data_IF_253140587521
#
_entry.id   IF_253140587521
#
_cell.length_a   1.000
_cell.length_b   1.000
_cell.length_c   1.000
_cell.angle_alpha   90.00
_cell.angle_beta   90.00
_cell.angle_gamma   90.00
#
_symmetry.space_group_name_H-M   'P 1'
#
loop_
_entity.id
_entity.type
_entity.pdbx_description
1 polymer ?
#
# COMPACT_ATOMS: atom_id res chain seq x y z
N UNK A 1 -5.53 6.70 6.52
CA UNK A 1 -4.31 5.94 6.66
C UNK A 1 -3.55 6.68 6.27
N UNK A 2 -2.23 6.25 6.18
CA UNK A 2 -1.14 6.85 4.98
C UNK A 2 -0.98 5.45 4.04
N UNK A 3 -0.22 6.52 2.61
CA UNK A 3 -0.35 5.54 1.34
C UNK A 3 0.80 6.15 0.71
N UNK A 4 2.04 5.76 -0.15
CA UNK A 4 2.33 6.13 -1.00
C UNK A 4 2.56 5.31 -1.79
N UNK A 5 2.16 5.98 -3.48
CA UNK A 5 3.36 5.40 -4.53
C UNK A 5 4.61 5.34 -5.32
N UNK A 6 5.50 4.18 -4.84
CA UNK A 6 6.47 4.09 -5.28
C UNK A 6 7.30 2.93 -6.38
N UNK A 7 8.35 3.79 -7.05
CA UNK A 7 8.98 2.74 -7.97
C UNK A 7 9.93 2.16 -7.49
N UNK A 8 9.67 0.77 -7.86
CA UNK A 8 10.69 -0.45 -7.22
C UNK A 8 11.34 -1.17 -8.39
N UNK A 9 12.13 -0.95 -9.48
CA UNK A 9 12.46 -1.59 -10.30
C UNK A 9 11.85 -1.24 -11.55
N UNK A 10 11.61 -0.50 -12.11
CA UNK A 10 10.67 0.30 -12.88
C UNK A 10 8.76 -0.12 -12.84
N UNK A 11 8.58 -0.58 -11.80
CA UNK A 11 7.42 -1.25 -11.28
C UNK A 11 6.56 -0.13 -10.23
N UNK A 12 5.47 -0.12 -10.89
CA UNK A 12 4.81 1.32 -9.67
C UNK A 12 4.10 0.39 -8.31
N UNK A 13 4.20 0.43 -7.21
CA UNK A 13 4.02 -0.36 -5.86
C UNK A 13 3.26 0.79 -5.35
N UNK A 14 1.81 0.36 -4.85
CA UNK A 14 1.23 1.28 -3.67
C UNK A 14 1.81 0.55 -2.54
N UNK A 15 1.87 1.71 -1.33
CA UNK A 15 2.63 1.09 -0.06
C UNK A 15 1.52 1.68 1.19
N UNK A 16 1.03 1.18 1.74
CA UNK A 16 -0.39 1.62 2.90
C UNK A 16 0.13 0.91 4.28
N UNK A 17 0.69 2.63 5.23
CA UNK A 17 0.49 2.16 6.00
C UNK A 17 -0.66 1.61 7.37
N UNK A 18 -0.43 1.18 7.65
CA UNK A 18 -1.99 0.18 8.78
C UNK A 18 -1.24 -0.08 10.02
N UNK A 19 -2.25 -0.75 10.80
CA UNK A 19 -2.09 -1.30 12.27
C UNK A 19 -1.63 -2.84 12.28
N UNK A 20 -0.51 -3.03 13.28
CA UNK A 20 -0.15 -4.42 13.11
C UNK A 20 -1.39 -5.77 13.08
N UNK A 21 -2.47 -5.16 13.40
CA UNK A 21 -3.22 -6.52 13.17
C UNK A 21 -4.16 -6.00 11.65
N UNK A 22 -4.07 -5.23 10.81
CA UNK A 22 -4.33 -5.47 9.91
C UNK A 22 -3.28 -6.06 8.60
N UNK A 23 -1.91 -6.09 9.33
CA UNK A 23 -0.94 -7.51 8.49
C UNK A 23 -1.42 -8.32 8.66
N UNK A 24 -2.49 -9.18 9.16
CA UNK A 24 -2.66 -10.27 9.46
C UNK A 24 -3.34 -11.10 8.41
N UNK A 25 -3.03 -12.13 7.88
CA UNK A 25 -3.71 -12.42 6.68
C UNK A 25 -5.16 -12.59 6.44
N UNK A 26 -6.17 -12.46 7.37
CA UNK A 26 -7.33 -12.19 7.08
C UNK A 26 -8.54 -11.29 7.13
N UNK A 27 -7.59 -9.79 8.31
CA UNK A 27 -7.59 -8.16 7.80
C UNK A 27 -6.88 -8.05 6.88
N UNK A 28 -5.55 -8.15 6.68
CA UNK A 28 -4.74 -7.75 5.06
C UNK A 28 -5.43 -8.23 4.11
N UNK A 29 -6.12 -9.35 3.88
CA UNK A 29 -6.65 -9.66 2.85
C UNK A 29 -8.08 -8.43 2.79
N UNK A 30 -8.59 -8.67 3.43
CA UNK A 30 -9.98 -7.73 3.31
C UNK A 30 -9.58 -6.17 2.93
N UNK A 31 -8.47 -5.80 3.50
CA UNK A 31 -8.18 -4.64 3.25
C UNK A 31 -7.75 -4.12 1.41
N UNK A 32 -7.07 -5.44 0.94
CA UNK A 32 -6.43 -5.49 0.11
C UNK A 32 -7.49 -4.99 -0.93
N UNK A 33 -8.46 -5.61 -0.28
CA UNK A 33 -10.03 -5.89 -1.55
C UNK A 33 -10.40 -4.30 -1.02
N UNK A 34 -10.71 -3.44 -0.13
CA UNK A 34 -10.73 -2.19 -0.04
C UNK A 34 -10.42 -1.23 -0.56
N UNK A 35 -8.39 -1.23 -0.82
CA UNK A 35 -7.76 -0.42 -1.18
C UNK A 35 -8.24 -0.89 -2.33
N UNK A 36 -8.17 -1.69 -3.89
CA UNK A 36 -8.14 -2.25 -4.84
C UNK A 36 -9.01 -0.92 -5.92
N UNK A 37 -9.71 -0.76 -5.89
CA UNK A 37 -10.26 0.60 -6.27
C UNK A 37 -9.95 2.41 -6.62
N UNK A 38 -9.03 2.14 -5.33
CA UNK A 38 -8.04 3.26 -5.05
C UNK A 38 -6.71 3.13 -5.87
N UNK A 39 -6.20 1.76 -5.90
CA UNK A 39 -5.09 1.46 -7.01
C UNK A 39 -5.27 -0.21 -7.76
N UNK A 40 -6.04 0.67 -9.22
CA UNK A 40 -6.80 -0.29 -9.76
C UNK A 40 -5.81 -1.19 -10.76
N UNK A 41 -4.53 -1.01 -10.42
CA UNK A 41 -3.43 -1.75 -11.20
C UNK A 41 -2.23 -2.03 -10.79
N UNK A 42 -2.19 -1.42 -9.30
CA UNK A 42 -0.58 -1.31 -8.63
C UNK A 42 -1.02 -2.59 -7.89
N UNK A 43 0.04 -3.36 -7.53
CA UNK A 43 0.17 -3.86 -6.38
C UNK A 43 -0.18 -3.18 -5.02
N UNK A 44 -0.35 -4.04 -4.08
CA UNK A 44 -0.59 -3.10 -2.54
C UNK A 44 -0.01 -3.42 -1.42
N UNK A 45 1.22 -3.00 -1.11
CA UNK A 45 1.24 -3.29 0.07
C UNK A 45 0.84 -3.26 1.24
N UNK A 46 0.39 -3.95 2.56
CA UNK A 46 -0.22 -3.25 3.60
C UNK A 46 1.36 -3.15 4.76
N UNK A 47 2.05 -2.34 5.00
CA UNK A 47 3.01 -1.73 6.20
C UNK A 47 2.69 -1.63 7.76
N UNK A 48 3.03 -2.37 8.46
CA UNK A 48 3.14 -2.24 10.10
C UNK A 48 4.58 -1.33 10.23
N UNK A 49 4.59 -0.31 10.99
CA UNK A 49 5.99 0.33 11.36
C UNK A 49 5.58 -0.19 12.81
N UNK A 50 6.25 -1.12 13.42
CA UNK A 50 6.74 -1.74 15.07
C UNK A 50 7.89 -1.01 15.61
N UNK A 51 8.16 -1.10 17.07
CA UNK A 51 9.38 -0.50 17.85
C UNK A 51 10.62 -1.24 17.61
N UNK A 52 9.99 -2.51 16.64
CA UNK A 52 11.61 -3.24 16.90
C UNK A 52 11.76 -3.77 15.09
N UNK A 53 10.77 -3.81 14.50
CA UNK A 53 10.92 -3.91 12.89
C UNK A 53 9.29 -2.97 12.34
N UNK A 54 9.19 -4.20 11.19
CA UNK A 54 7.91 -3.71 10.44
C UNK A 54 7.19 -5.16 9.95
N UNK A 55 6.18 -5.12 10.36
CA UNK A 55 5.24 -6.02 9.51
C UNK A 55 4.82 -5.50 8.36
N UNK A 56 5.13 -6.62 6.78
CA UNK A 56 4.18 -6.07 5.89
C UNK A 56 3.05 -7.70 5.29
N UNK A 57 2.22 -6.97 4.67
CA UNK A 57 1.61 -8.06 4.52
C UNK A 57 0.97 -7.72 2.58
N UNK A 58 0.93 -8.32 1.40
CA UNK A 58 0.63 -8.62 0.17
C UNK A 58 0.43 -9.77 0.12
N UNK A 59 -0.18 -10.08 -1.78
CA UNK A 59 -0.38 -11.16 -1.87
C UNK A 59 0.76 -11.65 -2.84
N UNK A 60 2.04 -10.72 -2.80
CA UNK A 60 3.24 -10.90 -3.51
C UNK A 60 4.55 -11.49 -2.24
N UNK A 61 5.66 -11.54 -3.19
CA UNK A 61 7.07 -12.06 -2.39
C UNK A 61 7.52 -10.45 -1.66
N UNK A 62 7.12 -10.16 -0.08
CA UNK A 62 7.12 -9.03 0.26
C UNK A 62 9.03 -8.79 0.73
N UNK A 63 9.20 -10.21 1.54
CA UNK A 63 10.36 -10.07 1.92
C UNK A 63 11.65 -8.94 1.51
N UNK A 64 11.79 -9.53 0.15
CA UNK A 64 13.20 -9.02 -0.98
C UNK A 64 12.45 -7.65 -1.47
N UNK A 65 11.03 -7.02 -1.56
CA UNK A 65 10.83 -5.95 -1.76
C UNK A 65 10.62 -4.98 -0.85
N UNK A 66 10.78 -5.57 0.52
CA UNK A 66 10.78 -4.43 1.55
C UNK A 66 12.85 -4.27 1.63
N UNK A 67 13.76 -5.08 1.38
CA UNK A 67 14.85 -4.84 1.11
C UNK A 67 15.30 -3.73 0.50
N UNK A 68 14.31 -3.79 -0.91
CA UNK A 68 14.39 -2.28 -1.73
C UNK A 68 13.96 -1.10 -1.59
N UNK A 69 12.87 -1.38 -1.14
CA UNK A 69 12.00 -0.09 -0.62
C UNK A 69 12.77 0.16 0.94
N UNK A 70 13.19 1.60 0.72
CA UNK A 70 13.88 2.02 1.51
C UNK A 70 12.91 3.04 1.98
N UNK A 71 12.04 2.11 3.24
CA UNK A 71 10.62 2.70 3.33
C UNK A 71 10.91 4.24 4.32
N UNK A 72 12.02 4.50 4.74
CA UNK A 72 12.48 5.54 5.81
C UNK A 72 12.67 7.37 4.42
N UNK A 73 12.99 6.46 3.18
CA UNK A 73 12.97 7.77 2.31
C UNK A 73 11.65 7.75 1.10
N UNK A 74 10.66 7.20 2.26
CA UNK A 74 9.20 7.23 1.31
C UNK A 74 8.70 7.87 1.93
N UNK A 75 8.23 9.14 1.00
CA UNK A 75 7.04 10.23 1.43
C UNK A 75 5.51 9.63 1.21
N UNK A 76 5.14 9.61 2.72
CA UNK A 76 3.68 8.66 2.78
C UNK A 76 2.72 9.77 2.70
N UNK A 77 1.62 9.86 1.75
CA UNK A 77 0.59 11.48 1.49
C UNK A 77 -1.09 10.31 2.46
N UNK A 78 -1.43 11.23 3.37
CA UNK A 78 -2.93 10.44 3.66
C UNK A 78 -3.86 10.01 2.32
N UNK A 79 -4.26 8.73 3.26
CA UNK A 79 -5.45 7.93 2.16
C UNK A 79 -6.55 7.89 3.00
N UNK A 80 -7.04 8.59 2.85
CA UNK A 80 -8.69 8.67 3.05
C UNK A 80 -9.41 7.48 1.94
N UNK A 81 -9.85 6.53 2.96
CA UNK A 81 -10.49 5.35 2.36
C UNK A 81 -12.01 5.55 2.59
N UNK A 82 -12.47 6.78 3.20
CA UNK A 82 -14.15 6.56 3.28
C UNK A 82 -14.26 8.12 2.32
N UNK A 83 -13.39 8.66 1.82
CA UNK A 83 -13.81 9.38 0.77
C UNK A 83 -13.75 8.58 -0.90
N UNK A 84 -14.52 9.26 -1.75
CA UNK A 84 -15.05 8.72 -3.06
C UNK A 84 -13.43 7.91 -4.08
N UNK A 85 -13.19 6.78 -4.02
CA UNK A 85 -11.83 7.00 -4.79
C UNK A 85 -11.89 7.51 -6.13
N UNK A 86 -11.20 9.03 -5.84
CA UNK A 86 -10.89 9.86 -7.65
C UNK A 86 -11.16 9.19 -8.31
N UNK A 87 -12.60 9.54 -9.22
CA UNK A 87 -12.83 9.21 -10.32
C UNK A 87 -11.85 9.53 -11.31
N UNK A 88 -11.19 8.30 -11.42
CA UNK A 88 -9.91 8.58 -13.08
C UNK A 88 -11.06 9.56 -13.79
N UNK A 89 -10.74 10.82 -13.45
CA UNK A 89 -10.80 12.12 -14.33
C UNK A 89 -10.65 11.22 -15.72
N UNK A 90 -11.36 10.64 -16.99
CA UNK A 90 -11.56 10.77 -17.86
C UNK A 90 -11.41 11.92 -18.95
N UNK A 91 -10.23 12.61 -19.12
CA UNK A 91 -9.81 13.32 -19.63
C UNK A 91 -10.56 13.21 -21.10
N UNK A 92 -11.19 14.37 -21.76
CA UNK A 92 -12.29 14.06 -22.91
C UNK A 92 -10.69 13.91 -23.97
N UNK A 93 -10.69 13.62 -24.87
CA UNK A 93 -10.07 13.70 -26.27
C UNK A 93 -11.23 14.69 -27.26
#
# INVERSE_FOLDING_TARGET
MKSACINVGGSLLAIVLVDSADTLPERGAALLVRLQPYFPALPIMLVSIENNGFRAFATFQTSELLALVQLEHVTFVDLDVNAVPAETEVLPF
#
